data_IF_298585097574
#
_entry.id   IF_298585097574
#
_cell.length_a   1.000
_cell.length_b   1.000
_cell.length_c   1.000
_cell.angle_alpha   90.00
_cell.angle_beta   90.00
_cell.angle_gamma   90.00
#
_symmetry.space_group_name_H-M   'P 1'
#
loop_
_entity.id
_entity.type
_entity.pdbx_description
1 polymer ?
#
# COMPACT_ATOMS: atom_id res chain seq x y z
N UNK A 1 8.12 -5.84 18.71
CA UNK A 1 6.85 -4.48 18.09
C UNK A 1 6.76 -4.87 16.40
N UNK A 2 5.41 -5.00 16.02
CA UNK A 2 4.78 -6.10 14.81
C UNK A 2 6.03 -5.68 13.60
N UNK A 3 5.44 -6.52 12.51
CA UNK A 3 6.18 -5.67 11.38
C UNK A 3 5.16 -6.30 10.70
N UNK A 4 5.33 -5.20 9.10
CA UNK A 4 3.89 -5.86 7.98
C UNK A 4 4.67 -6.10 6.73
N UNK A 5 3.80 -6.79 6.09
CA UNK A 5 4.28 -7.13 4.47
C UNK A 5 3.31 -6.33 3.67
N UNK A 6 4.11 -5.58 3.16
CA UNK A 6 3.32 -4.44 2.19
C UNK A 6 3.73 -4.83 0.39
N UNK A 7 2.54 -5.32 -0.40
CA UNK A 7 2.65 -5.69 -1.39
C UNK A 7 2.51 -4.45 -2.37
N UNK A 8 3.31 -3.70 -3.77
CA UNK A 8 3.24 -3.13 -4.17
C UNK A 8 2.01 -3.62 -5.88
N UNK A 9 1.19 -2.58 -5.91
CA UNK A 9 0.82 -1.50 -5.69
C UNK A 9 0.40 -1.54 -4.41
N UNK A 10 0.80 -0.03 -3.77
CA UNK A 10 -0.19 -0.23 -2.20
C UNK A 10 -1.38 -0.28 -2.46
N UNK A 11 -1.76 -1.58 -1.52
CA UNK A 11 -3.37 -2.05 -0.96
C UNK A 11 -4.00 -0.37 -0.55
N UNK A 12 -5.04 -0.22 -1.18
CA UNK A 12 -5.89 0.79 -0.76
C UNK A 12 -6.78 0.40 0.36
N UNK A 13 -6.59 -0.64 0.77
CA UNK A 13 -7.02 -1.69 2.09
C UNK A 13 -5.99 -1.43 3.45
N UNK A 14 -6.20 -1.13 4.59
CA UNK A 14 -5.27 -1.24 5.68
C UNK A 14 -4.84 -2.16 5.92
N UNK A 15 -3.16 -2.82 6.11
CA UNK A 15 -2.01 -3.66 6.00
C UNK A 15 -2.85 -4.78 6.61
N UNK A 16 -3.56 -5.75 6.54
CA UNK A 16 -4.58 -6.97 6.99
C UNK A 16 -3.67 -7.89 7.64
N UNK A 17 -2.18 -7.83 7.78
CA UNK A 17 -0.87 -8.73 7.80
C UNK A 17 -0.49 -7.97 8.93
N UNK A 18 -0.38 -8.53 10.05
CA UNK A 18 0.82 -8.46 11.28
C UNK A 18 1.47 -9.28 11.28
N UNK A 19 3.02 -9.66 11.93
CA UNK A 19 4.23 -10.50 12.05
C UNK A 19 4.67 -9.98 13.63
N UNK A 20 4.86 -11.00 14.48
CA UNK A 20 4.98 -10.82 15.55
C UNK A 20 6.81 -10.52 15.44
N UNK A 21 7.55 -10.81 14.43
CA UNK A 21 8.94 -10.98 14.34
C UNK A 21 9.43 -10.52 12.62
N UNK A 22 10.40 -10.19 12.46
CA UNK A 22 11.18 -9.79 11.23
C UNK A 22 11.30 -10.78 10.36
N UNK A 23 11.66 -11.97 10.44
CA UNK A 23 11.64 -13.28 9.98
C UNK A 23 10.54 -13.90 9.45
N UNK A 24 9.46 -13.91 10.25
CA UNK A 24 8.12 -14.26 9.60
C UNK A 24 7.64 -13.14 8.66
N UNK A 25 7.56 -12.07 8.99
CA UNK A 25 7.38 -11.06 8.05
C UNK A 25 8.24 -11.16 6.27
N UNK A 26 10.14 -11.30 6.59
CA UNK A 26 10.62 -12.06 5.39
C UNK A 26 9.99 -13.24 4.76
N UNK A 27 9.74 -14.36 5.15
CA UNK A 27 9.18 -15.46 5.40
C UNK A 27 8.11 -14.84 3.89
N UNK A 28 7.45 -14.41 4.66
CA UNK A 28 6.43 -14.14 4.27
C UNK A 28 6.10 -13.46 2.50
N UNK A 29 7.12 -12.22 3.04
CA UNK A 29 7.38 -11.39 1.74
C UNK A 29 7.88 -12.39 0.50
N UNK A 30 9.08 -13.26 0.84
CA UNK A 30 9.90 -14.36 -0.10
C UNK A 30 8.49 -15.10 -1.05
N UNK A 31 7.94 -15.77 0.14
CA UNK A 31 6.95 -16.53 -0.47
C UNK A 31 5.89 -15.51 -1.49
N UNK A 32 5.13 -14.04 -1.12
CA UNK A 32 5.08 -13.51 -2.24
C UNK A 32 5.83 -13.20 -3.46
N UNK A 33 7.07 -13.39 -3.30
CA UNK A 33 7.75 -12.44 -4.54
C UNK A 33 7.79 -14.18 -5.18
N UNK A 34 7.81 -15.37 -4.79
CA UNK A 34 8.19 -16.29 -5.56
C UNK A 34 7.16 -16.90 -6.21
N UNK A 35 5.99 -16.57 -5.77
CA UNK A 35 4.48 -16.77 -5.84
C UNK A 35 4.04 -15.22 -7.20
N UNK A 36 4.83 -14.28 -7.36
CA UNK A 36 5.10 -12.88 -8.02
C UNK A 36 5.80 -12.71 -8.34
N UNK A 37 7.08 -13.29 -9.08
CA UNK A 37 8.31 -12.07 -9.04
C UNK A 37 8.67 -11.06 -9.40
N UNK A 38 7.49 -10.58 -10.42
CA UNK A 38 7.36 -9.20 -10.82
C UNK A 38 6.54 -8.07 -9.64
N UNK A 39 5.77 -8.23 -8.54
CA UNK A 39 5.38 -8.10 -7.92
C UNK A 39 6.30 -7.54 -6.72
N UNK A 40 7.03 -6.14 -6.52
CA UNK A 40 7.91 -5.88 -5.59
C UNK A 40 7.11 -6.20 -4.14
N UNK A 41 7.59 -6.39 -3.14
CA UNK A 41 7.12 -6.37 -1.47
C UNK A 41 7.86 -5.87 -0.55
N UNK A 42 7.44 -5.09 0.31
CA UNK A 42 8.21 -4.60 1.32
C UNK A 42 8.13 -5.17 3.03
N UNK A 43 9.08 -5.22 3.85
CA UNK A 43 8.79 -5.52 5.16
C UNK A 43 8.87 -4.19 5.71
N UNK A 44 8.21 -3.84 7.09
CA UNK A 44 8.66 -2.79 7.77
C UNK A 44 7.82 -3.17 8.96
N UNK A 45 8.99 -2.16 9.98
CA UNK A 45 8.52 -1.99 11.45
C UNK A 45 7.16 -1.40 11.78
N UNK A 46 5.91 -2.16 12.29
CA UNK A 46 5.14 -1.00 12.89
C UNK A 46 5.42 -0.26 13.85
N UNK A 47 5.89 1.13 13.49
CA UNK A 47 5.49 1.94 14.70
C UNK A 47 4.71 2.51 15.41
N UNK A 48 3.82 2.75 16.26
CA UNK A 48 2.71 2.82 16.57
C UNK A 48 2.01 3.81 15.73
N UNK A 49 0.84 3.18 15.09
CA UNK A 49 0.02 4.05 14.29
C UNK A 49 -0.55 5.24 15.20
N UNK A 50 -0.66 6.71 14.13
CA UNK A 50 -1.37 7.89 14.25
C UNK A 50 -2.97 7.50 14.25
N UNK A 51 -3.81 7.36 15.22
CA UNK A 51 -5.32 7.08 15.29
C UNK A 51 -5.81 8.25 14.70
N UNK A 52 -6.59 8.01 13.53
CA UNK A 52 -6.89 9.92 13.04
C UNK A 52 -7.67 8.74 11.70
N UNK A 53 -8.35 9.56 11.82
CA UNK A 53 -9.47 9.60 10.74
C UNK A 53 -9.10 10.35 9.59
N UNK A 54 -8.96 9.46 8.66
CA UNK A 54 -8.10 10.30 7.42
C UNK A 54 -9.46 9.91 6.32
N UNK A 55 -10.11 11.09 6.22
CA UNK A 55 -11.05 11.82 5.50
C UNK A 55 -10.39 11.87 4.33
N UNK A 56 -10.27 10.07 2.99
CA UNK A 56 -9.94 10.48 1.97
C UNK A 56 -10.98 11.32 1.16
N UNK A 57 -10.74 12.87 0.88
CA UNK A 57 -11.53 13.54 0.15
C UNK A 57 -11.00 13.60 -1.36
N UNK A 58 -11.78 12.54 -2.02
CA UNK A 58 -11.50 11.94 -3.34
C UNK A 58 -11.46 13.47 -4.01
N UNK A 59 -10.19 13.87 -4.55
CA UNK A 59 -9.90 15.20 -5.10
C UNK A 59 -10.53 15.01 -6.25
N UNK A 60 -11.32 15.89 -6.91
CA UNK A 60 -12.26 15.75 -7.74
C UNK A 60 -12.13 15.76 -9.18
N UNK A 61 -12.10 14.95 -10.02
CA UNK A 61 -12.06 14.05 -10.79
C UNK A 61 -11.96 15.86 -11.94
N UNK A 62 -10.14 16.03 -12.39
CA UNK A 62 -9.64 16.83 -13.28
C UNK A 62 -10.74 16.98 -14.64
N UNK A 63 -11.84 17.39 -14.58
CA UNK A 63 -12.58 17.51 -15.72
C UNK A 63 -11.55 17.47 -16.90
N UNK A 64 -11.80 17.11 -18.00
CA UNK A 64 -11.12 17.03 -19.26
C UNK A 64 -10.68 18.58 -19.88
N UNK A 65 -9.58 18.78 -20.49
CA UNK A 65 -9.35 20.33 -21.04
C UNK A 65 -11.16 20.57 -22.14
N UNK A 66 -11.77 21.30 -22.13
CA UNK A 66 -12.81 22.09 -22.75
C UNK A 66 -11.51 22.27 -23.97
N UNK A 67 -12.17 21.10 -25.00
CA UNK A 67 -11.53 21.36 -26.52
C UNK A 67 -10.86 22.94 -27.10
N UNK A 68 -10.25 22.82 -28.29
CA UNK A 68 -9.44 24.24 -28.96
C UNK A 68 -11.00 25.29 -29.41
N UNK A 69 -11.23 25.94 -29.17
CA UNK A 69 -11.81 26.68 -29.81
C UNK A 69 -12.73 26.68 -31.15
N UNK A 70 -13.93 26.90 -30.72
CA UNK A 70 -15.49 27.29 -31.47
C UNK A 70 -14.70 28.39 -32.28
N UNK A 71 -14.50 28.28 -33.50
CA UNK A 71 -14.77 28.93 -34.53
C UNK A 71 -15.63 29.29 -35.06
#
# INVERSE_FOLDING_TARGET
MPFVVIPQPFPTSPLQTQFDTEDEANARAQAMVEASPKQPVYVAELRTLYQGSVTVSASPAVSQPKGPEQG
#
